data_IF_231243910675
#
_entry.id   IF_231243910675
#
_cell.length_a   1.000
_cell.length_b   1.000
_cell.length_c   1.000
_cell.angle_alpha   90.00
_cell.angle_beta   90.00
_cell.angle_gamma   90.00
#
_symmetry.space_group_name_H-M   'P 1'
#
loop_
_entity.id
_entity.type
_entity.pdbx_description
1 polymer ?
#
# COMPACT_ATOMS: atom_id res chain seq x y z
N UNK A 1 -0.67 -26.59 1.14
CA UNK A 1 -0.12 -27.10 0.38
C UNK A 1 -0.87 -26.80 -1.24
N UNK A 2 -1.71 -25.83 -1.20
CA UNK A 2 -2.44 -24.91 -2.69
C UNK A 2 -1.56 -23.66 -2.60
N UNK A 3 -1.50 -23.26 -1.48
CA UNK A 3 -0.84 -21.72 -1.29
C UNK A 3 0.42 -21.57 -1.63
N UNK A 4 1.50 -22.49 -1.82
CA UNK A 4 2.72 -22.47 -2.45
C UNK A 4 2.47 -22.52 -3.81
N UNK A 5 2.03 -22.77 -4.82
CA UNK A 5 2.07 -22.09 -5.69
C UNK A 5 1.76 -21.19 -6.43
N UNK A 6 0.55 -20.41 -5.58
CA UNK A 6 0.28 -19.08 -6.09
C UNK A 6 1.38 -18.11 -5.60
N UNK A 7 2.25 -18.23 -4.65
CA UNK A 7 3.24 -17.34 -4.29
C UNK A 7 4.17 -17.36 -4.65
N UNK A 8 4.27 -18.22 -6.13
CA UNK A 8 5.57 -18.29 -6.76
C UNK A 8 5.10 -18.24 -8.33
N UNK A 9 3.80 -17.83 -8.79
CA UNK A 9 4.08 -17.79 -10.50
C UNK A 9 4.56 -16.08 -10.77
N UNK A 10 4.68 -15.34 -10.28
CA UNK A 10 5.55 -14.03 -11.17
C UNK A 10 6.86 -14.43 -9.74
N UNK A 11 7.94 -14.52 -9.82
CA UNK A 11 8.74 -14.57 -9.27
C UNK A 11 9.71 -13.03 -9.75
N UNK A 12 10.75 -12.81 -8.23
CA UNK A 12 11.23 -10.98 -8.58
C UNK A 12 12.24 -11.87 -8.32
N UNK A 13 13.73 -11.48 -9.51
CA UNK A 13 14.87 -11.51 -9.24
C UNK A 13 15.29 -11.06 -8.12
N UNK A 14 16.57 -12.01 -7.67
CA UNK A 14 17.31 -11.58 -6.06
C UNK A 14 16.71 -12.88 -5.26
N UNK A 15 17.20 -12.81 -3.83
CA UNK A 15 16.85 -13.86 -2.63
C UNK A 15 15.60 -12.80 -1.88
N UNK A 16 15.07 -14.15 -1.76
CA UNK A 16 14.15 -13.68 -0.71
C UNK A 16 14.79 -13.31 0.65
N UNK A 17 14.25 -12.02 1.38
CA UNK A 17 14.77 -11.93 2.43
C UNK A 17 13.61 -12.18 3.30
N UNK A 18 12.72 -11.96 3.53
CA UNK A 18 11.76 -12.38 4.30
C UNK A 18 9.77 -12.60 3.18
N UNK A 19 9.45 -13.40 4.13
CA UNK A 19 8.10 -13.78 3.82
C UNK A 19 7.10 -14.38 4.50
N UNK A 20 5.79 -13.56 4.77
CA UNK A 20 5.04 -13.96 5.89
C UNK A 20 3.62 -13.28 4.81
N UNK A 21 2.50 -13.92 6.15
CA UNK A 21 0.92 -14.21 5.65
C UNK A 21 0.37 -12.96 6.21
N UNK A 22 -0.50 -11.82 5.15
CA UNK A 22 -0.83 -10.75 6.46
C UNK A 22 -2.57 -12.05 6.22
N UNK A 23 -3.46 -11.68 7.33
CA UNK A 23 -4.49 -12.43 7.41
C UNK A 23 -5.76 -11.50 6.97
N UNK A 24 -6.78 -11.65 6.81
CA UNK A 24 -7.81 -11.17 6.58
C UNK A 24 -8.28 -10.07 7.46
N UNK A 25 -8.33 -8.64 7.11
CA UNK A 25 -8.51 -7.52 7.46
C UNK A 25 -7.05 -7.02 8.89
N UNK A 26 -6.16 -7.68 8.81
CA UNK A 26 -4.52 -7.60 9.52
C UNK A 26 -3.77 -6.61 8.57
N UNK A 27 -3.03 -6.28 9.99
CA UNK A 27 -1.97 -5.29 9.08
C UNK A 27 -0.48 -5.80 9.50
N UNK A 28 0.94 -4.85 8.58
CA UNK A 28 1.86 -5.08 9.37
C UNK A 28 2.69 -3.91 8.97
N UNK A 29 3.69 -3.78 9.64
CA UNK A 29 4.98 -2.69 9.40
C UNK A 29 6.23 -3.21 9.68
N UNK A 30 7.23 -2.83 8.71
CA UNK A 30 8.53 -3.04 9.16
C UNK A 30 9.25 -2.14 7.99
N UNK A 31 10.44 -1.95 8.80
CA UNK A 31 11.69 -1.05 7.99
C UNK A 31 11.87 -2.11 7.02
N UNK A 32 12.21 -1.13 5.20
CA UNK A 32 12.69 -1.31 4.05
C UNK A 32 13.61 -0.66 4.04
N UNK A 33 15.19 -0.81 4.03
CA UNK A 33 16.10 -0.41 3.53
C UNK A 33 15.98 -0.16 1.96
N UNK A 34 16.41 0.88 1.33
CA UNK A 34 17.03 0.77 -0.23
C UNK A 34 17.81 -0.31 -0.47
N UNK A 35 17.28 -1.08 -2.30
CA UNK A 35 17.42 -1.99 -2.82
C UNK A 35 16.64 -3.48 -2.73
N UNK A 36 15.90 -3.65 -1.49
CA UNK A 36 14.95 -4.74 -2.02
C UNK A 36 13.65 -4.42 -2.73
N UNK A 37 12.84 -6.16 -3.26
CA UNK A 37 11.52 -5.16 -3.65
C UNK A 37 10.63 -5.74 -2.63
N UNK A 38 9.74 -4.71 -2.24
CA UNK A 38 8.50 -5.52 -2.08
C UNK A 38 7.49 -5.93 -2.62
N UNK A 39 7.02 -7.04 -2.55
CA UNK A 39 6.17 -8.20 -3.64
C UNK A 39 4.84 -8.47 -2.68
N UNK A 40 3.44 -7.90 -3.02
CA UNK A 40 2.53 -8.87 -2.78
C UNK A 40 2.16 -9.99 -3.52
N UNK A 41 1.45 -10.45 -3.00
CA UNK A 41 0.88 -11.78 -3.64
C UNK A 41 -0.90 -11.86 -2.93
N UNK A 42 -1.75 -11.35 -3.59
CA UNK A 42 -3.16 -12.16 -3.31
C UNK A 42 -3.18 -13.54 -3.80
N UNK A 43 -3.39 -14.32 -2.69
CA UNK A 43 -3.17 -16.06 -2.52
C UNK A 43 -4.73 -16.46 -2.97
N UNK A 44 -5.91 -15.86 -2.51
CA UNK A 44 -7.58 -15.94 -2.84
C UNK A 44 -7.78 -15.44 -3.77
N UNK A 45 -7.56 -14.36 -4.12
CA UNK A 45 -7.98 -13.40 -5.47
C UNK A 45 -9.33 -12.42 -4.69
N UNK A 46 -9.08 -11.34 -5.42
CA UNK A 46 -10.18 -9.98 -5.12
C UNK A 46 -9.44 -9.70 -3.48
N UNK A 47 -8.40 -9.70 -3.38
CA UNK A 47 -7.97 -9.50 -1.98
C UNK A 47 -7.23 -7.35 -2.40
N UNK A 48 -7.59 -6.31 -2.16
CA UNK A 48 -6.83 -4.85 -2.21
C UNK A 48 -6.46 -4.87 -0.69
N UNK A 49 -4.58 -4.58 -0.80
CA UNK A 49 -4.08 -3.92 0.31
C UNK A 49 -3.69 -2.54 -0.17
N UNK A 50 -3.64 -2.05 0.96
CA UNK A 50 -3.34 -0.43 1.11
C UNK A 50 -1.66 -0.64 1.03
N UNK A 51 -0.63 0.48 0.99
CA UNK A 51 0.37 0.60 1.29
C UNK A 51 0.82 2.06 1.91
N UNK A 52 1.13 2.64 2.54
CA UNK A 52 1.85 3.62 2.74
C UNK A 52 3.57 3.37 3.41
N UNK A 53 3.93 4.24 3.05
CA UNK A 53 5.35 4.46 3.31
C UNK A 53 6.01 5.56 3.88
N UNK A 54 6.97 5.71 4.76
CA UNK A 54 7.77 6.60 5.37
C UNK A 54 9.23 7.09 5.17
N UNK A 55 9.96 7.71 5.38
CA UNK A 55 11.43 7.98 5.58
C UNK A 55 11.84 7.54 6.94
N UNK A 56 12.66 6.51 7.22
CA UNK A 56 13.03 5.92 7.95
C UNK A 56 13.94 7.40 8.82
N UNK A 57 14.50 8.02 7.70
CA UNK A 57 15.19 8.98 8.81
C UNK A 57 14.61 10.41 9.38
N UNK A 58 13.38 10.78 8.39
CA UNK A 58 12.62 11.25 8.36
C UNK A 58 10.77 11.12 8.67
N UNK A 59 10.22 10.51 9.62
CA UNK A 59 9.13 10.16 10.11
C UNK A 59 7.88 11.48 9.12
N UNK A 60 8.41 12.66 8.89
CA UNK A 60 7.01 13.54 8.50
C UNK A 60 7.10 13.42 6.78
N UNK A 61 8.44 13.21 6.59
CA UNK A 61 8.31 12.41 4.82
C UNK A 61 7.60 11.12 4.46
N UNK A 62 6.65 11.35 3.67
CA UNK A 62 5.59 10.14 3.49
C UNK A 62 5.06 10.35 2.33
N UNK A 63 4.99 8.89 1.92
CA UNK A 63 4.13 8.99 0.25
C UNK A 63 3.33 9.85 0.23
N UNK A 64 3.07 10.83 -1.12
CA UNK A 64 2.25 10.92 -1.82
C UNK A 64 1.49 10.81 -2.56
N UNK A 65 -0.10 10.26 -2.85
CA UNK A 65 -0.26 10.07 -4.23
C UNK A 65 -0.32 11.21 -5.31
N UNK A 66 -1.10 12.39 -4.73
CA UNK A 66 -1.19 13.25 -5.60
C UNK A 66 0.12 13.53 -5.91
N UNK A 67 1.02 14.13 -5.63
CA UNK A 67 2.65 14.01 -6.37
C UNK A 67 2.93 13.10 -7.01
N UNK A 68 3.04 11.79 -7.10
CA UNK A 68 2.81 10.33 -7.44
C UNK A 68 2.31 11.08 -8.94
N UNK A 69 0.58 10.67 -8.70
CA UNK A 69 0.22 11.27 -10.07
C UNK A 69 0.78 12.37 -10.75
N UNK A 70 1.07 13.68 -10.24
CA UNK A 70 1.40 14.82 -11.02
C UNK A 70 2.65 14.59 -12.04
N UNK A 71 3.91 14.28 -11.42
CA UNK A 71 4.88 13.91 -11.99
C UNK A 71 5.06 12.68 -12.24
N UNK A 72 3.79 11.82 -12.59
CA UNK A 72 4.06 10.78 -13.52
C UNK A 72 3.29 10.73 -14.74
N UNK A 73 2.41 12.23 -14.52
CA UNK A 73 1.53 12.81 -15.63
C UNK A 73 0.63 11.92 -15.88
N UNK A 74 0.02 10.90 -15.08
CA UNK A 74 -1.06 9.49 -15.24
C UNK A 74 -1.49 9.59 -13.95
N UNK A 75 -3.08 8.83 -14.33
CA UNK A 75 -4.01 8.27 -13.58
C UNK A 75 -3.26 7.13 -12.77
N UNK A 76 -3.87 6.47 -13.97
CA UNK A 76 -3.40 4.53 -13.76
C UNK A 76 -1.68 4.14 -13.13
N UNK A 77 -1.66 4.19 -12.16
CA UNK A 77 0.25 3.89 -11.78
C UNK A 77 0.61 2.62 -12.76
N UNK A 78 1.92 2.47 -13.27
CA UNK A 78 2.22 1.24 -14.23
C UNK A 78 3.75 1.08 -13.40
N UNK A 79 4.14 0.10 -13.82
CA UNK A 79 5.61 -0.25 -14.10
C UNK A 79 6.35 1.03 -14.51
N UNK A 80 7.32 1.25 -13.76
CA UNK A 80 8.29 2.04 -13.96
C UNK A 80 7.81 3.33 -13.63
N UNK A 81 6.93 3.88 -12.89
CA UNK A 81 6.26 4.70 -13.01
C UNK A 81 6.90 4.87 -10.98
N UNK A 82 7.43 5.90 -10.49
CA UNK A 82 7.70 6.69 -9.19
C UNK A 82 6.24 6.96 -8.18
N UNK A 83 6.55 6.34 -6.99
CA UNK A 83 5.72 6.70 -5.99
C UNK A 83 6.40 7.94 -5.39
N UNK A 84 6.37 9.07 -4.62
CA UNK A 84 6.86 10.31 -4.67
C UNK A 84 6.47 10.61 -2.98
N UNK A 85 7.49 10.86 -2.48
CA UNK A 85 7.18 11.66 -1.15
C UNK A 85 6.31 12.93 -1.59
N UNK A 86 5.83 13.73 0.14
CA UNK A 86 5.25 14.69 0.45
C UNK A 86 6.08 15.63 -0.46
N UNK A 87 7.48 16.06 -0.10
CA UNK A 87 8.60 16.87 -0.86
C UNK A 87 8.99 16.28 -2.26
N UNK A 88 8.10 15.42 -3.00
CA UNK A 88 8.75 15.01 -4.24
C UNK A 88 10.05 13.96 -4.72
N UNK A 89 10.56 13.47 -3.42
CA UNK A 89 11.57 12.82 -3.63
C UNK A 89 10.86 11.03 -3.79
N UNK A 90 11.78 10.49 -4.70
CA UNK A 90 11.22 9.11 -5.00
C UNK A 90 11.87 8.24 -3.74
N UNK A 91 10.53 7.70 -3.39
CA UNK A 91 10.02 6.56 -2.14
C UNK A 91 10.76 5.31 -2.96
N UNK A 92 9.49 4.85 -4.09
CA UNK A 92 9.50 3.53 -4.46
C UNK A 92 9.58 3.90 -5.80
N UNK A 93 9.86 2.52 -6.57
CA UNK A 93 9.54 2.26 -8.10
C UNK A 93 8.61 0.88 -8.46
N UNK A 94 7.58 0.84 -8.59
CA UNK A 94 6.61 0.04 -9.22
C UNK A 94 7.55 -0.43 -10.34
N UNK A 95 7.79 -1.87 -9.54
CA UNK A 95 8.93 -2.77 -10.59
C UNK A 95 8.03 -3.82 -11.80
N UNK A 96 6.76 -4.05 -11.37
CA UNK A 96 5.88 -5.03 -12.05
C UNK A 96 4.84 -5.19 -11.66
N UNK A 97 3.36 -5.58 -11.92
CA UNK A 97 2.52 -6.20 -11.11
C UNK A 97 1.54 -7.02 -12.43
N UNK A 98 0.82 -7.74 -11.78
CA UNK A 98 -0.03 -8.95 -12.61
C UNK A 98 -1.41 -8.93 -13.26
N UNK A 99 -2.04 -7.49 -12.48
CA UNK A 99 -3.00 -7.08 -12.87
C UNK A 99 -2.81 -5.91 -14.40
N UNK A 100 -4.05 -5.15 -14.55
CA UNK A 100 -4.08 -4.44 -15.66
C UNK A 100 -3.82 -2.44 -14.90
N UNK A 101 -3.86 -2.63 -13.89
CA UNK A 101 -4.71 -0.76 -13.05
C UNK A 101 -4.68 -1.22 -12.12
N UNK A 102 -4.12 -0.12 -11.20
CA UNK A 102 -3.74 0.18 -9.67
C UNK A 102 -4.81 1.39 -9.08
N UNK A 103 -5.51 1.67 -8.73
CA UNK A 103 -5.91 2.36 -8.09
C UNK A 103 -5.20 3.35 -6.62
N UNK A 104 -4.69 4.83 -7.04
CA UNK A 104 -3.86 6.13 -6.52
C UNK A 104 -5.00 6.90 -6.33
N UNK A 105 -5.62 7.60 -6.28
CA UNK A 105 -6.47 8.41 -6.44
C UNK A 105 -7.58 8.98 -5.45
N UNK A 106 -7.61 7.88 -4.23
CA UNK A 106 -8.38 8.31 -2.77
C UNK A 106 -7.82 7.72 -1.54
N UNK A 107 -8.63 8.28 -0.79
CA UNK A 107 -8.21 8.09 0.98
C UNK A 107 -8.25 6.35 0.86
N UNK A 108 -7.85 5.95 2.47
CA UNK A 108 -8.50 4.41 2.15
C UNK A 108 -9.73 4.17 3.22
N UNK A 109 -10.29 3.18 3.12
CA UNK A 109 -11.45 2.93 4.20
C UNK A 109 -11.14 3.61 5.33
N UNK A 110 -11.86 3.94 5.98
CA UNK A 110 -12.11 4.69 7.99
C UNK A 110 -13.38 4.37 8.21
N UNK A 111 -13.39 4.28 9.66
CA UNK A 111 -14.74 4.58 10.76
C UNK A 111 -15.72 5.64 9.90
N UNK A 112 -15.37 6.69 10.07
CA UNK A 112 -16.20 8.02 9.33
C UNK A 112 -16.39 7.87 7.58
N UNK A 113 -16.05 7.01 7.07
CA UNK A 113 -16.24 6.98 5.58
C UNK A 113 -17.36 5.87 5.69
N UNK A 114 -16.93 4.82 6.45
CA UNK A 114 -17.86 3.38 6.75
C UNK A 114 -19.27 3.77 7.52
N UNK A 115 -19.24 4.70 8.54
CA UNK A 115 -20.26 5.14 8.83
C UNK A 115 -21.03 6.18 8.05
N UNK A 116 -20.64 7.34 7.04
CA UNK A 116 -21.19 8.38 6.65
C UNK A 116 -21.51 7.45 5.59
N UNK A 117 -21.03 6.96 4.57
CA UNK A 117 -21.06 6.71 3.26
C UNK A 117 -21.91 4.97 3.27
N UNK A 118 -21.55 4.39 3.87
CA UNK A 118 -22.12 3.37 3.95
C UNK A 118 -23.25 2.51 5.88
N UNK A 119 -23.29 3.70 6.01
CA UNK A 119 -24.09 3.77 7.37
C UNK A 119 -23.85 2.60 8.58
N UNK A 120 -22.54 2.02 8.27
CA UNK A 120 -21.67 1.08 9.16
C UNK A 120 -20.59 1.65 9.95
N UNK A 121 -21.13 1.49 11.16
CA UNK A 121 -20.34 1.86 12.29
C UNK A 121 -19.07 0.56 12.73
N UNK A 122 -17.66 1.08 13.80
CA UNK A 122 -17.69 -0.01 14.18
C UNK A 122 -16.94 -0.64 13.70
N UNK A 123 -16.57 -0.84 12.51
CA UNK A 123 -15.56 -1.53 11.44
C UNK A 123 -14.42 -1.73 11.11
N UNK A 124 -13.71 -2.90 11.01
CA UNK A 124 -12.25 -2.87 10.52
C UNK A 124 -12.13 -2.15 9.59
N UNK A 125 -10.92 -1.11 9.51
CA UNK A 125 -10.55 -0.29 8.53
C UNK A 125 -9.22 -0.34 8.01
N UNK A 126 -8.69 0.28 7.03
CA UNK A 126 -7.84 0.35 6.92
C UNK A 126 -6.78 0.88 7.90
N UNK A 127 -7.41 2.48 7.84
CA UNK A 127 -6.83 3.57 8.70
C UNK A 127 -5.80 3.18 9.89
N UNK A 128 -7.34 2.68 10.67
CA UNK A 128 -7.20 2.25 11.66
C UNK A 128 -5.68 1.24 12.04
N UNK A 129 -6.02 -0.01 11.43
CA UNK A 129 -5.07 -0.90 10.72
C UNK A 129 -3.66 -0.13 10.66
N UNK A 130 -3.96 1.30 10.19
CA UNK A 130 -2.03 1.53 9.71
C UNK A 130 -1.92 2.26 11.23
N UNK A 131 -2.85 2.89 11.86
CA UNK A 131 -2.03 3.70 13.06
C UNK A 131 -1.95 2.39 13.91
N UNK A 132 -2.79 1.17 14.32
CA UNK A 132 -2.06 -0.09 15.34
C UNK A 132 -0.86 -0.46 14.50
N UNK A 133 -0.19 -0.60 13.03
CA UNK A 133 0.67 -0.88 12.58
C UNK A 133 2.00 -0.36 12.93
N UNK A 134 1.57 1.22 13.10
CA UNK A 134 2.84 2.61 12.95
C UNK A 134 2.62 3.01 14.37
N UNK A 135 1.96 2.59 15.65
CA UNK A 135 2.02 2.79 16.74
C UNK A 135 3.76 2.87 17.64
N UNK A 136 3.99 1.58 16.87
CA UNK A 136 5.54 1.83 17.73
C UNK A 136 6.33 2.74 16.81
N UNK A 137 6.16 3.72 15.54
CA UNK A 137 6.52 4.85 15.87
C UNK A 137 6.09 5.99 15.96
N UNK A 138 4.99 6.08 16.94
CA UNK A 138 4.50 6.99 17.66
C UNK A 138 3.20 7.76 16.45
N UNK A 139 2.81 7.21 15.38
CA UNK A 139 1.71 7.64 14.60
C UNK A 139 0.42 7.15 15.05
N UNK A 140 -0.43 8.20 14.73
CA UNK A 140 -1.75 7.88 15.12
C UNK A 140 -2.63 8.29 13.49
N UNK A 141 -4.25 7.98 13.89
CA UNK A 141 -4.68 7.54 12.44
C UNK A 141 -4.77 8.77 12.05
N UNK A 142 -4.22 10.58 12.42
CA UNK A 142 -4.69 11.62 11.60
C UNK A 142 -3.19 11.94 10.86
N UNK A 143 -2.05 11.05 11.12
CA UNK A 143 -0.74 11.10 10.64
C UNK A 143 -0.57 10.15 9.71
N UNK A 144 -1.77 9.10 8.96
CA UNK A 144 -1.75 8.35 7.77
C UNK A 144 -2.14 8.72 6.79
N UNK A 145 -1.41 9.22 5.43
CA UNK A 145 -1.74 9.54 4.77
C UNK A 145 -2.18 8.72 3.52
N UNK A 146 -2.35 9.42 2.43
CA UNK A 146 -2.79 8.89 1.29
C UNK A 146 -2.25 7.60 1.08
N UNK A 147 -2.99 6.29 0.45
CA UNK A 147 -2.17 5.08 0.10
C UNK A 147 -2.44 5.15 -0.96
N UNK A 148 -1.38 4.39 -1.54
CA UNK A 148 -1.49 3.31 -3.16
C UNK A 148 -2.03 2.15 -3.05
N UNK A 149 -2.90 1.55 -3.71
CA UNK A 149 -3.61 0.57 -3.84
C UNK A 149 -3.92 -0.37 -4.66
N UNK A 150 -2.35 -1.02 -4.62
CA UNK A 150 -2.44 -2.30 -6.10
C UNK A 150 -4.07 -3.13 -6.17
N UNK A 151 -3.68 -4.06 -7.22
CA UNK A 151 -5.11 -4.56 -7.17
C UNK A 151 -6.69 -3.75 -7.74
N UNK A 152 -6.56 -2.76 -6.47
CA UNK A 152 -8.30 -2.20 -7.15
C UNK A 152 -8.27 -1.11 -8.14
N UNK A 153 -9.13 -2.26 -8.98
CA UNK A 153 -10.09 -0.96 -9.61
C UNK A 153 -11.50 -0.30 -9.31
N UNK A 154 -11.15 1.06 -9.92
CA UNK A 154 -12.41 2.03 -9.68
C UNK A 154 -12.38 2.85 -10.81
N UNK A 155 -13.86 2.02 -11.27
CA UNK A 155 -14.75 3.16 -12.50
C UNK A 155 -15.21 4.32 -12.28
N UNK A 156 -14.68 5.65 -12.80
CA UNK A 156 -15.25 7.00 -12.54
C UNK A 156 -15.83 7.29 -14.25
#
# INVERSE_FOLDING_TARGET
MANDQVTRLHPVPGKLVKEWIIPAKEYSAFTMRRGPTLRFVDMEGKQVPDLVCFNEHDLTEHLNMGNSLLLNKRRELRQGDVLHSVICNPMMTIAGYSNEESYAYGPMCCEELNRIRYGVPGTRNCRDNFAMALAPWGFNQRQIPNAFVPFMRVEV
#
